data_IF_461744091340
#
_entry.id   IF_461744091340
#
_cell.length_a   1.000
_cell.length_b   1.000
_cell.length_c   1.000
_cell.angle_alpha   90.00
_cell.angle_beta   90.00
_cell.angle_gamma   90.00
#
_symmetry.space_group_name_H-M   'P 1'
#
loop_
_entity.id
_entity.type
_entity.pdbx_description
1 polymer ?
#
# COMPACT_ATOMS: atom_id res chain seq x y z
N UNK A 1 -11.90 0.56 17.42
CA UNK A 1 -12.38 -0.36 16.51
C UNK A 1 -11.33 -1.35 15.57
N UNK A 2 -10.12 -0.83 15.23
CA UNK A 2 -9.33 -1.58 14.76
C UNK A 2 -8.71 -2.49 15.20
N UNK A 3 -8.26 -2.86 16.87
CA UNK A 3 -8.20 -3.64 17.36
C UNK A 3 -9.51 -4.92 17.81
N UNK A 4 -10.75 -4.63 17.56
CA UNK A 4 -11.66 -5.28 17.35
C UNK A 4 -11.56 -6.08 15.75
N UNK A 5 -11.45 -5.39 15.12
CA UNK A 5 -11.29 -6.21 13.35
C UNK A 5 -9.97 -7.00 13.63
N UNK A 6 -8.61 -6.73 14.56
CA UNK A 6 -7.52 -6.98 14.08
C UNK A 6 -8.06 -8.50 15.28
N UNK A 7 -8.69 -8.42 16.02
CA UNK A 7 -9.05 -9.85 16.81
C UNK A 7 -9.74 -10.65 16.24
N UNK A 8 -10.90 -10.20 14.99
CA UNK A 8 -11.63 -11.61 14.52
C UNK A 8 -10.93 -11.41 13.82
N UNK A 9 -10.01 -11.15 12.58
CA UNK A 9 -9.07 -11.74 12.26
C UNK A 9 -7.91 -12.79 12.45
N UNK A 10 -7.63 -12.45 13.52
CA UNK A 10 -6.75 -13.32 14.54
C UNK A 10 -7.44 -14.55 14.65
N UNK A 11 -8.77 -14.40 15.06
CA UNK A 11 -9.64 -15.65 15.67
C UNK A 11 -9.82 -16.66 14.14
N UNK A 12 -9.91 -15.72 13.20
CA UNK A 12 -10.68 -16.73 12.31
C UNK A 12 -9.42 -16.81 11.22
N UNK A 13 -8.64 -16.91 11.63
CA UNK A 13 -7.48 -17.10 10.44
C UNK A 13 -6.95 -16.22 9.24
N UNK A 14 -7.49 -15.03 9.36
CA UNK A 14 -7.49 -14.52 7.65
C UNK A 14 -6.26 -13.35 8.05
N UNK A 15 -5.88 -13.62 6.91
CA UNK A 15 -4.06 -12.96 6.19
C UNK A 15 -4.29 -11.22 6.24
N UNK A 16 -3.90 -11.01 6.97
CA UNK A 16 -4.00 -8.96 6.22
C UNK A 16 -2.75 -8.86 5.91
N UNK A 17 -2.71 -8.74 4.94
CA UNK A 17 -1.18 -8.32 4.25
C UNK A 17 -0.77 -7.10 4.23
N UNK A 18 -1.69 -6.15 4.12
CA UNK A 18 -1.98 -4.35 4.26
C UNK A 18 -2.56 -3.89 5.26
N UNK A 19 -2.41 -2.45 5.75
CA UNK A 19 -3.84 -2.11 6.28
C UNK A 19 -3.17 -0.56 6.34
N UNK A 20 -4.14 0.55 6.40
CA UNK A 20 -4.10 2.18 6.31
C UNK A 20 -5.07 2.10 6.74
N UNK A 21 -4.99 3.65 7.89
CA UNK A 21 -6.40 3.93 8.41
C UNK A 21 -6.28 5.67 8.36
N UNK A 22 -6.97 6.25 8.45
CA UNK A 22 -7.42 7.38 8.60
C UNK A 22 -8.86 8.23 8.61
N UNK A 23 -8.59 9.45 9.06
CA UNK A 23 -9.96 10.04 9.04
C UNK A 23 -10.40 10.41 7.92
N UNK A 24 -11.90 10.98 7.94
CA UNK A 24 -12.41 11.34 6.37
C UNK A 24 -12.85 12.40 6.43
N UNK A 25 -13.72 12.94 5.15
CA UNK A 25 -13.99 13.80 4.98
C UNK A 25 -15.30 14.49 5.78
N UNK A 26 -15.96 13.35 6.39
CA UNK A 26 -17.24 12.76 7.17
C UNK A 26 -16.45 13.18 8.89
N UNK A 27 -17.39 13.60 9.28
CA UNK A 27 -16.75 13.93 10.87
C UNK A 27 -17.33 12.90 11.46
N UNK A 28 -16.55 12.55 12.67
CA UNK A 28 -16.62 10.76 13.17
C UNK A 28 -16.59 9.70 12.75
N UNK A 29 -15.76 9.75 11.28
CA UNK A 29 -15.72 8.64 10.83
C UNK A 29 -14.18 8.60 10.12
N UNK A 30 -13.72 7.10 10.41
CA UNK A 30 -12.36 7.22 9.46
C UNK A 30 -12.65 5.44 8.91
N UNK A 31 -11.89 5.92 7.74
CA UNK A 31 -11.41 4.80 7.08
C UNK A 31 -10.44 4.04 7.36
N UNK A 32 -10.92 2.25 7.23
CA UNK A 32 -9.73 1.74 7.46
C UNK A 32 -9.66 0.99 6.09
N UNK A 33 -8.77 0.60 5.24
CA UNK A 33 -8.25 0.05 4.19
C UNK A 33 -7.34 -1.08 4.35
N UNK A 34 -7.85 -2.10 3.97
CA UNK A 34 -7.26 -3.92 4.37
C UNK A 34 -7.02 -4.44 3.08
N UNK A 35 -5.39 -5.17 2.85
CA UNK A 35 -5.71 -5.78 1.61
C UNK A 35 -5.48 -7.06 2.34
N UNK A 36 -6.15 -7.92 1.90
CA UNK A 36 -6.01 -9.39 2.49
C UNK A 36 -5.79 -10.48 1.36
N UNK A 37 -5.33 -11.50 1.90
CA UNK A 37 -5.33 -12.54 0.82
C UNK A 37 -6.35 -14.08 1.16
N UNK A 38 -7.09 -14.38 0.15
CA UNK A 38 -7.98 -14.87 0.02
C UNK A 38 -8.80 -15.22 -1.26
N UNK A 39 -9.59 -16.24 -1.21
CA UNK A 39 -10.83 -16.22 -2.54
C UNK A 39 -11.64 -15.40 -2.31
N UNK A 40 -12.49 -15.85 -3.01
CA UNK A 40 -13.98 -14.79 -3.68
C UNK A 40 -15.06 -15.22 -2.06
N UNK A 41 -14.70 -16.38 -1.33
CA UNK A 41 -15.97 -17.22 -0.48
C UNK A 41 -15.47 -16.66 0.84
N UNK A 42 -13.84 -16.36 0.61
CA UNK A 42 -13.00 -15.49 2.24
C UNK A 42 -13.25 -14.26 2.07
N UNK A 43 -13.39 -13.38 1.23
CA UNK A 43 -13.88 -12.36 1.14
C UNK A 43 -14.97 -11.87 1.57
N UNK A 44 -15.88 -13.08 1.08
CA UNK A 44 -17.71 -12.49 1.49
C UNK A 44 -17.58 -12.93 2.63
N UNK A 45 -17.14 -13.95 3.49
CA UNK A 45 -16.99 -14.40 4.79
C UNK A 45 -16.79 -12.79 5.73
N UNK A 46 -15.40 -12.39 5.06
CA UNK A 46 -14.89 -11.29 5.95
C UNK A 46 -15.44 -10.07 5.74
N UNK A 47 -16.54 -9.17 4.80
CA UNK A 47 -17.49 -8.72 4.73
C UNK A 47 -18.40 -9.09 5.72
N UNK A 48 -19.15 -10.12 5.59
CA UNK A 48 -20.10 -10.42 6.89
C UNK A 48 -19.95 -9.91 7.73
N UNK A 49 -18.34 -10.71 8.61
CA UNK A 49 -18.29 -10.61 10.31
C UNK A 49 -17.78 -9.41 10.29
N UNK A 50 -16.97 -8.39 9.37
CA UNK A 50 -16.45 -6.84 9.87
C UNK A 50 -18.27 -6.03 10.03
N UNK A 51 -19.33 -6.74 9.08
CA UNK A 51 -19.95 -5.80 9.39
C UNK A 51 -20.61 -5.67 10.57
N UNK A 52 -21.01 -7.13 11.18
CA UNK A 52 -21.48 -7.15 11.90
C UNK A 52 -20.67 -6.69 13.90
N UNK A 53 -19.54 -5.60 13.26
CA UNK A 53 -19.22 -5.14 14.62
C UNK A 53 -20.12 -3.86 14.48
N UNK A 54 -20.02 -3.38 15.27
CA UNK A 54 -21.33 -2.07 16.02
C UNK A 54 -20.47 -1.24 15.51
N UNK A 55 -19.97 -0.40 15.61
CA UNK A 55 -19.19 0.56 15.36
C UNK A 55 -18.51 0.85 13.42
N UNK A 56 -18.72 -0.31 13.01
CA UNK A 56 -18.57 -0.34 11.44
C UNK A 56 -20.35 -0.13 10.72
N UNK A 57 -19.81 1.33 10.31
CA UNK A 57 -20.96 2.00 9.76
C UNK A 57 -21.04 1.02 8.10
N UNK A 58 -19.89 1.15 7.50
CA UNK A 58 -20.22 0.59 6.25
C UNK A 58 -18.97 -0.52 5.77
N UNK A 59 -19.05 -1.34 5.26
CA UNK A 59 -18.16 -2.33 4.40
C UNK A 59 -18.10 -2.17 2.92
N UNK A 60 -16.93 -2.43 2.29
CA UNK A 60 -16.64 -2.19 0.47
C UNK A 60 -15.73 -3.47 0.34
N UNK A 61 -16.29 -4.19 -0.63
CA UNK A 61 -14.87 -4.75 -1.50
C UNK A 61 -15.02 -4.40 -2.42
N UNK A 62 -13.58 -3.89 -2.84
CA UNK A 62 -13.22 -3.29 -4.10
C UNK A 62 -13.09 -4.35 -5.27
N UNK A 63 -13.64 -4.42 -6.25
CA UNK A 63 -13.05 -5.54 -7.51
C UNK A 63 -12.02 -4.84 -8.31
N UNK A 64 -11.51 -5.80 -8.64
CA UNK A 64 -10.17 -5.15 -9.73
C UNK A 64 -10.35 -3.93 -10.54
N UNK A 65 -11.56 -3.83 -11.61
CA UNK A 65 -11.69 -2.85 -12.24
C UNK A 65 -12.42 -1.78 -11.77
N UNK A 66 -12.05 -0.36 -12.66
CA UNK A 66 -13.14 0.65 -11.92
C UNK A 66 -12.50 1.22 -10.14
N UNK A 67 -11.19 0.63 -10.24
CA UNK A 67 -10.80 1.21 -8.78
C UNK A 67 -9.48 2.51 -9.24
N UNK A 68 -9.16 3.30 -8.52
CA UNK A 68 -7.58 3.50 -8.40
C UNK A 68 -7.12 3.06 -7.03
N UNK A 69 -5.79 2.38 -7.10
CA UNK A 69 -5.37 1.98 -6.04
C UNK A 69 -3.80 3.21 -6.23
N UNK A 70 -3.29 3.17 -5.17
CA UNK A 70 -2.15 3.87 -4.63
C UNK A 70 -1.78 3.20 -3.50
N UNK A 71 0.04 3.38 -3.74
CA UNK A 71 0.66 3.18 -2.24
C UNK A 71 1.45 4.12 -2.29
N UNK A 72 2.33 4.85 -1.33
CA UNK A 72 3.54 5.45 -1.20
C UNK A 72 4.20 5.17 -0.60
N UNK A 73 5.59 4.76 -1.03
CA UNK A 73 6.84 3.74 -0.93
C UNK A 73 8.06 4.25 -0.99
N UNK A 74 8.93 4.86 -0.16
CA UNK A 74 10.27 5.32 0.16
C UNK A 74 11.30 3.97 0.21
N UNK A 75 11.96 4.60 -0.37
CA UNK A 75 13.12 3.03 -0.87
C UNK A 75 14.36 3.48 -0.35
N UNK A 76 15.53 2.59 -0.06
CA UNK A 76 16.80 3.55 -0.17
C UNK A 76 17.52 2.36 -0.57
N UNK A 77 18.81 2.66 -0.93
CA UNK A 77 19.50 1.63 -1.89
C UNK A 77 20.52 1.76 -1.98
N UNK A 78 21.41 1.45 -1.89
CA UNK A 78 22.85 1.43 -2.29
C UNK A 78 23.64 2.01 -3.58
N UNK A 79 24.21 3.05 -3.17
CA UNK A 79 25.06 3.84 -4.54
C UNK A 79 26.04 4.37 -4.33
N UNK A 80 27.26 4.48 -5.21
CA UNK A 80 28.32 4.80 -5.12
C UNK A 80 28.47 6.23 -6.89
N UNK A 81 29.73 6.64 -6.92
CA UNK A 81 29.69 7.56 -7.78
C UNK A 81 29.40 6.89 -9.28
N UNK A 82 30.15 5.45 -9.58
CA UNK A 82 29.41 4.92 -10.55
C UNK A 82 27.85 4.59 -10.96
N UNK A 83 27.27 4.56 -9.80
CA UNK A 83 25.95 3.75 -9.82
C UNK A 83 24.77 5.00 -9.83
N UNK A 84 24.74 5.73 -9.39
CA UNK A 84 24.28 6.57 -8.84
C UNK A 84 23.51 7.24 -10.05
N UNK A 85 23.92 7.96 -11.45
CA UNK A 85 23.39 8.40 -12.37
C UNK A 85 22.76 7.30 -13.22
N UNK A 86 22.53 6.07 -12.98
CA UNK A 86 21.80 4.78 -13.34
C UNK A 86 20.93 4.92 -12.75
N UNK A 87 20.66 4.99 -11.11
CA UNK A 87 19.97 5.17 -10.27
C UNK A 87 19.08 6.02 -10.71
N UNK A 88 19.41 7.19 -10.64
CA UNK A 88 18.54 8.33 -10.73
C UNK A 88 17.82 8.27 -12.27
N UNK A 89 18.40 7.67 -13.55
CA UNK A 89 17.61 7.74 -14.68
C UNK A 89 16.26 6.57 -14.50
N UNK A 90 16.69 5.65 -13.79
CA UNK A 90 15.82 4.80 -13.80
C UNK A 90 14.39 5.51 -12.45
N UNK A 91 14.59 6.19 -12.00
CA UNK A 91 14.28 7.02 -11.04
C UNK A 91 13.08 8.16 -11.84
N UNK A 92 13.79 8.73 -12.60
CA UNK A 92 13.16 9.59 -13.59
C UNK A 92 11.89 8.79 -14.40
N UNK A 93 12.46 7.41 -14.90
CA UNK A 93 11.65 6.45 -15.43
C UNK A 93 10.12 6.40 -14.98
N UNK A 94 10.35 6.38 -13.69
CA UNK A 94 9.58 5.42 -12.64
C UNK A 94 8.68 6.99 -12.42
N UNK A 95 9.47 7.97 -12.37
CA UNK A 95 8.56 9.25 -11.72
C UNK A 95 8.42 9.17 -10.33
N UNK A 96 9.86 8.70 -9.69
CA UNK A 96 10.27 8.59 -8.65
C UNK A 96 10.92 9.85 -8.15
N UNK A 97 11.15 10.26 -7.15
CA UNK A 97 11.61 11.54 -6.34
C UNK A 97 12.74 11.02 -5.54
N UNK A 98 13.74 11.93 -5.62
CA UNK A 98 15.06 11.57 -5.12
C UNK A 98 14.54 12.34 -3.56
N UNK A 99 15.06 12.13 -2.75
CA UNK A 99 14.82 12.67 -1.42
C UNK A 99 16.56 13.14 -0.45
N UNK A 100 17.08 12.15 -0.85
CA UNK A 100 17.77 12.11 -0.16
C UNK A 100 19.08 11.44 -0.41
N UNK A 101 20.50 12.04 -0.67
CA UNK A 101 21.97 11.51 -1.28
C UNK A 101 22.99 11.74 -0.34
N UNK A 102 23.50 10.47 -0.33
CA UNK A 102 24.69 10.68 0.38
C UNK A 102 25.78 9.99 -0.72
N UNK A 103 27.21 9.67 0.16
CA UNK A 103 28.10 9.22 -0.88
C UNK A 103 27.50 7.37 -1.36
N UNK A 104 27.18 6.77 -0.48
CA UNK A 104 26.74 5.17 -0.67
C UNK A 104 25.74 4.83 -0.76
N UNK A 105 24.51 6.04 -0.77
CA UNK A 105 23.10 5.74 -0.60
C UNK A 105 22.37 6.86 -1.54
N UNK A 106 20.96 6.62 -1.87
CA UNK A 106 19.82 7.36 -2.02
C UNK A 106 18.85 6.70 -1.90
N UNK A 107 18.14 7.92 -1.61
CA UNK A 107 16.15 7.78 -0.78
C UNK A 107 15.69 8.13 -1.57
N UNK A 108 14.62 7.41 -2.19
CA UNK A 108 13.41 7.98 -2.85
C UNK A 108 11.97 7.77 -2.77
N UNK A 109 11.16 8.16 -2.92
CA UNK A 109 9.92 8.27 -3.18
C UNK A 109 8.89 8.03 -3.97
N UNK A 110 8.33 6.79 -4.04
CA UNK A 110 7.75 6.24 -5.23
C UNK A 110 5.97 6.30 -4.47
N UNK A 111 4.93 6.97 -5.67
CA UNK A 111 3.52 6.62 -5.43
C UNK A 111 2.97 5.32 -6.77
N UNK A 112 2.36 4.94 -6.46
CA UNK A 112 1.65 3.87 -7.54
C UNK A 112 1.16 2.67 -7.56
N UNK A 113 0.33 1.74 -8.22
CA UNK A 113 -0.18 0.29 -7.90
C UNK A 113 1.08 -0.30 -7.64
N UNK A 114 0.69 -1.77 -7.16
CA UNK A 114 1.44 -2.69 -6.89
C UNK A 114 2.62 -3.24 -8.19
N UNK A 115 2.00 -3.13 -9.09
CA UNK A 115 2.86 -3.13 -10.00
C UNK A 115 3.68 -2.32 -10.62
N UNK A 116 3.51 -1.26 -10.37
CA UNK A 116 4.92 -0.38 -10.41
C UNK A 116 5.40 0.05 -9.45
N UNK A 117 5.11 0.16 -8.71
CA UNK A 117 6.62 -0.61 -7.24
C UNK A 117 7.21 -1.65 -6.95
N UNK A 118 6.69 -2.74 -7.68
CA UNK A 118 7.18 -3.89 -7.47
C UNK A 118 8.34 -3.83 -8.62
N UNK A 119 7.80 -3.43 -9.87
CA UNK A 119 8.74 -3.40 -11.14
C UNK A 119 9.99 -1.69 -10.69
N UNK A 120 9.95 -1.30 -9.77
CA UNK A 120 10.49 -0.19 -9.47
C UNK A 120 11.61 -1.24 -8.49
N UNK A 121 11.50 -1.76 -7.17
CA UNK A 121 12.20 -2.24 -6.81
C UNK A 121 12.81 -3.96 -7.37
N UNK A 122 12.17 -4.60 -7.85
CA UNK A 122 12.80 -5.71 -8.61
C UNK A 122 14.53 -5.30 -9.67
N UNK A 123 14.39 -3.61 -10.49
CA UNK A 123 14.96 -3.03 -10.98
C UNK A 123 16.20 -2.55 -9.90
N UNK A 124 15.89 -2.02 -8.59
CA UNK A 124 16.48 -1.39 -7.74
C UNK A 124 17.07 -2.49 -6.95
N UNK A 125 17.08 -3.72 -7.01
CA UNK A 125 17.85 -5.10 -6.39
C UNK A 125 19.09 -5.22 -6.73
N UNK A 126 19.43 -4.72 -8.13
CA UNK A 126 20.37 -5.03 -9.15
C UNK A 126 21.37 -4.11 -8.42
N UNK A 127 21.34 -3.37 -7.19
CA UNK A 127 22.31 -1.93 -7.35
C UNK A 127 22.05 -1.98 -5.55
N UNK A 128 21.61 -3.47 -4.84
CA UNK A 128 20.84 -3.20 -3.40
C UNK A 128 20.12 -2.15 -2.35
N UNK A 129 19.00 -3.24 -2.47
CA UNK A 129 18.25 -2.52 -1.71
C UNK A 129 18.25 -2.46 -0.41
N UNK A 130 18.28 -1.35 0.38
CA UNK A 130 18.93 -1.17 1.96
C UNK A 130 17.75 -1.52 2.62
N UNK A 131 16.65 -0.85 2.27
CA UNK A 131 15.22 -0.92 3.36
C UNK A 131 14.17 -0.30 2.62
N UNK A 132 13.35 -0.50 3.16
CA UNK A 132 11.65 -0.22 2.30
C UNK A 132 11.11 -0.04 3.03
N UNK A 133 9.87 1.13 3.22
CA UNK A 133 9.05 1.36 3.92
C UNK A 133 7.51 1.48 3.21
N UNK A 134 6.57 1.51 3.57
CA UNK A 134 4.81 1.55 2.49
C UNK A 134 4.11 1.76 3.31
N UNK A 135 3.22 2.58 2.90
CA UNK A 135 1.94 2.92 3.67
C UNK A 135 0.97 1.94 3.80
N UNK A 136 0.87 0.97 2.56
CA UNK A 136 -0.42 -0.25 2.51
C UNK A 136 -1.08 0.69 1.53
N UNK A 137 -2.32 0.07 1.05
CA UNK A 137 -2.62 0.63 -0.23
C UNK A 137 -3.99 1.05 -0.24
N UNK A 138 -4.22 2.47 -0.52
CA UNK A 138 -5.51 3.36 -0.73
C UNK A 138 -6.06 2.82 -1.69
N UNK A 139 -7.75 2.56 -1.69
CA UNK A 139 -8.66 2.47 -2.86
C UNK A 139 -9.71 2.77 -2.94
N UNK A 140 -9.98 3.88 -4.01
CA UNK A 140 -11.07 4.44 -4.25
C UNK A 140 -11.89 3.79 -5.78
N UNK A 141 -12.95 4.11 -5.63
CA UNK A 141 -13.93 3.72 -7.00
C UNK A 141 -13.50 5.20 -7.57
N UNK A 142 -13.94 4.51 -8.94
CA UNK A 142 -13.42 5.74 -10.05
C UNK A 142 -15.03 6.47 -10.13
N UNK A 143 -14.89 7.41 -11.03
CA UNK A 143 -16.37 8.55 -11.09
C UNK A 143 -16.64 8.46 -9.84
N UNK A 144 -18.51 8.66 -9.97
CA UNK A 144 -18.88 9.12 -8.64
C UNK A 144 -19.80 8.01 -7.80
N UNK A 145 -19.10 6.55 -8.17
CA UNK A 145 -19.46 5.59 -7.01
C UNK A 145 -18.72 5.83 -5.43
N UNK A 146 -18.81 5.03 -4.60
CA UNK A 146 -19.03 5.64 -3.34
C UNK A 146 -18.81 4.07 -2.77
#
# INVERSE_FOLDING_TARGET
>A
IVSRIMSLFNRRGYSVVKMTAGITNKEGYARLTLTVEGDDKTLDQIQKQVYKIIDVAKVKVFPEEGVIRRELMLIKVKANNETRAQIVQIADIYRAKVLDVSPTSLTMELTGDVHKLRGFIDILNNYGVLEIAKTGVLSMSRGEKM
#
